data_IF_537520097162
#
_entry.id   IF_537520097162
#
_cell.length_a   1.000
_cell.length_b   1.000
_cell.length_c   1.000
_cell.angle_alpha   90.00
_cell.angle_beta   90.00
_cell.angle_gamma   90.00
#
_symmetry.space_group_name_H-M   'P 1'
#
loop_
_entity.id
_entity.type
_entity.pdbx_description
1 polymer ?
#
# COMPACT_ATOMS: atom_id res chain seq x y z
N UNK A 1 18.49 27.56 -34.23
CA UNK A 1 18.39 27.71 -32.29
C UNK A 1 17.54 26.60 -31.92
N UNK A 2 18.21 25.56 -31.84
CA UNK A 2 17.50 24.62 -30.68
C UNK A 2 18.53 24.03 -29.55
N UNK A 3 18.30 24.48 -28.75
CA UNK A 3 19.00 24.19 -27.77
C UNK A 3 18.52 22.89 -26.72
N UNK A 4 19.08 21.74 -27.32
CA UNK A 4 18.41 19.88 -26.22
C UNK A 4 18.57 20.88 -25.04
N UNK A 5 17.56 20.51 -24.11
CA UNK A 5 17.74 20.46 -22.55
C UNK A 5 18.16 19.00 -22.68
N UNK A 6 18.99 19.29 -21.06
CA UNK A 6 20.20 18.18 -20.71
C UNK A 6 18.75 17.01 -20.17
N UNK A 7 18.89 15.62 -20.91
CA UNK A 7 18.15 14.74 -19.76
C UNK A 7 18.30 14.39 -19.09
N UNK A 8 17.52 15.10 -17.94
CA UNK A 8 17.63 14.59 -16.48
C UNK A 8 18.54 13.48 -15.90
N UNK A 9 19.54 13.59 -15.69
CA UNK A 9 20.62 12.53 -15.19
C UNK A 9 19.48 11.64 -14.27
N UNK A 10 19.29 10.36 -14.34
CA UNK A 10 18.96 9.76 -13.22
C UNK A 10 19.91 8.93 -12.48
N UNK A 11 20.26 9.78 -11.32
CA UNK A 11 21.28 10.14 -10.10
C UNK A 11 20.75 8.34 -9.40
N UNK A 12 21.68 7.25 -9.20
CA UNK A 12 21.78 6.27 -8.35
C UNK A 12 21.10 6.80 -7.45
N UNK A 13 20.13 6.89 -6.76
CA UNK A 13 19.35 7.27 -5.42
C UNK A 13 19.91 6.60 -4.39
N UNK A 14 20.69 6.57 -3.42
CA UNK A 14 21.48 6.52 -2.50
C UNK A 14 20.12 6.27 -1.09
N UNK A 15 20.11 4.61 -0.99
CA UNK A 15 19.14 4.58 0.10
C UNK A 15 19.57 5.16 1.45
N UNK A 16 21.03 5.04 1.84
CA UNK A 16 21.50 5.81 2.92
C UNK A 16 21.39 7.51 3.16
N UNK A 17 20.29 8.46 2.73
CA UNK A 17 20.22 10.02 3.28
C UNK A 17 18.96 9.55 4.16
N UNK A 18 18.88 9.09 5.23
CA UNK A 18 17.69 8.87 6.26
C UNK A 18 16.56 10.48 6.34
N UNK A 19 15.59 10.19 6.04
CA UNK A 19 14.59 11.02 6.14
C UNK A 19 14.41 11.50 7.50
N UNK A 20 13.92 12.66 7.94
CA UNK A 20 14.19 12.53 9.27
C UNK A 20 13.10 12.86 9.69
N UNK A 21 12.12 12.05 10.86
CA UNK A 21 10.93 11.90 11.33
C UNK A 21 10.12 13.08 11.40
N UNK A 22 8.95 13.31 11.00
CA UNK A 22 8.22 14.34 10.80
C UNK A 22 7.37 15.01 12.36
N UNK A 23 7.55 13.84 12.86
CA UNK A 23 6.56 13.87 14.36
C UNK A 23 7.24 12.82 15.75
N UNK A 24 7.20 13.69 16.74
CA UNK A 24 7.82 13.25 17.88
C UNK A 24 7.08 11.45 17.82
N UNK A 25 5.78 11.60 18.29
CA UNK A 25 5.48 10.07 17.78
C UNK A 25 5.51 9.35 16.70
N UNK A 26 6.71 8.51 16.87
CA UNK A 26 7.31 7.65 15.71
C UNK A 26 7.52 5.98 16.10
N UNK A 27 7.05 5.36 15.16
CA UNK A 27 6.96 3.54 15.25
C UNK A 27 8.61 3.08 14.40
N UNK A 28 9.57 2.89 15.20
CA UNK A 28 10.52 1.74 14.66
C UNK A 28 10.94 0.79 14.98
N UNK A 29 10.19 0.08 14.35
CA UNK A 29 9.96 -1.44 14.41
C UNK A 29 10.23 -2.54 13.49
N UNK A 30 11.01 -3.84 13.35
CA UNK A 30 10.69 -4.75 12.40
C UNK A 30 9.43 -4.88 11.85
N UNK A 31 8.98 -4.16 10.85
CA UNK A 31 7.41 -4.87 10.41
C UNK A 31 7.10 -4.44 9.18
N UNK A 32 6.38 -5.37 8.39
CA UNK A 32 5.89 -5.08 7.17
C UNK A 32 4.29 -4.73 6.78
N UNK A 33 3.50 -3.68 6.68
CA UNK A 33 2.54 -3.01 6.92
C UNK A 33 1.89 -2.89 5.37
N UNK A 34 0.79 -2.99 5.12
CA UNK A 34 -0.05 -3.34 4.13
C UNK A 34 -1.08 -2.77 4.22
N UNK A 35 -1.34 -1.81 3.57
CA UNK A 35 -2.70 -0.95 3.61
C UNK A 35 -3.99 -1.17 2.09
N UNK A 36 -4.78 -1.97 2.74
CA UNK A 36 -5.66 -2.23 1.96
C UNK A 36 -6.83 -1.08 1.48
N UNK A 37 -7.01 -0.37 0.27
CA UNK A 37 -8.07 0.65 0.45
C UNK A 37 -9.09 0.53 -0.23
N UNK A 38 -10.26 0.23 0.70
CA UNK A 38 -11.68 -0.23 -0.65
C UNK A 38 -11.70 1.04 -1.39
N UNK A 39 -11.98 0.58 -2.81
CA UNK A 39 -12.12 1.57 -4.24
C UNK A 39 -13.86 1.16 -4.58
N UNK A 40 -14.75 1.00 -3.68
CA UNK A 40 -16.05 1.04 -3.88
C UNK A 40 -16.39 2.38 -3.84
N UNK A 41 -17.86 2.63 -4.93
CA UNK A 41 -18.73 3.63 -4.75
C UNK A 41 -18.92 3.62 -3.60
N UNK A 42 -18.95 3.10 -2.59
CA UNK A 42 -19.61 3.55 -1.17
C UNK A 42 -18.58 4.42 -0.07
N UNK A 43 -17.53 5.05 -0.77
CA UNK A 43 -16.94 6.15 -0.50
C UNK A 43 -17.51 7.05 -1.54
N UNK A 44 -17.30 8.23 -1.49
CA UNK A 44 -17.22 9.79 -2.37
C UNK A 44 -16.10 9.85 -2.95
N UNK A 45 -15.30 10.70 -3.84
CA UNK A 45 -14.37 11.09 -4.18
C UNK A 45 -13.58 12.00 -2.93
N UNK A 46 -14.17 12.27 -2.45
CA UNK A 46 -14.07 13.44 -1.52
C UNK A 46 -13.57 12.41 -0.30
N UNK A 47 -14.41 11.60 0.15
CA UNK A 47 -14.00 10.33 1.29
C UNK A 47 -13.15 9.69 1.12
N UNK A 48 -12.36 9.27 -0.15
CA UNK A 48 -11.43 8.49 -0.68
C UNK A 48 -10.19 9.53 -0.55
N UNK A 49 -10.31 10.59 -0.51
CA UNK A 49 -9.21 11.84 -0.12
C UNK A 49 -8.90 12.09 0.85
N UNK A 50 -10.09 12.02 1.93
CA UNK A 50 -10.02 11.75 3.33
C UNK A 50 -9.11 10.63 3.86
N UNK A 51 -9.60 9.14 3.32
CA UNK A 51 -8.89 8.21 3.73
C UNK A 51 -7.52 7.76 3.05
N UNK A 52 -7.02 8.62 2.09
CA UNK A 52 -5.36 8.42 1.34
C UNK A 52 -4.81 9.54 2.28
N UNK A 53 -4.98 10.65 2.90
CA UNK A 53 -4.98 11.28 3.69
C UNK A 53 -4.87 10.82 5.39
N UNK A 54 -5.90 10.24 5.57
CA UNK A 54 -5.76 9.25 6.92
C UNK A 54 -4.27 8.00 6.73
N UNK A 55 -4.14 7.50 5.49
CA UNK A 55 -2.91 6.60 5.49
C UNK A 55 -1.57 6.78 5.39
N UNK A 56 -1.65 8.47 4.55
CA UNK A 56 -0.82 9.05 4.58
C UNK A 56 0.51 9.57 6.01
N UNK A 57 -0.86 10.40 7.23
CA UNK A 57 -0.52 10.36 7.83
C UNK A 57 -0.25 9.53 9.15
N UNK A 58 -0.86 7.79 8.66
CA UNK A 58 0.06 7.12 9.33
C UNK A 58 1.37 6.94 8.91
N UNK A 59 1.69 6.86 7.59
CA UNK A 59 3.14 6.57 7.26
C UNK A 59 3.69 7.67 7.64
N UNK A 60 3.56 9.13 7.90
CA UNK A 60 4.34 10.09 8.48
C UNK A 60 5.10 9.43 9.91
N UNK A 61 4.40 8.79 10.71
CA UNK A 61 4.64 8.00 12.49
C UNK A 61 5.22 7.15 11.88
N UNK A 62 6.19 6.61 10.60
CA UNK A 62 6.65 5.52 10.86
C UNK A 62 8.70 5.39 10.31
N UNK A 63 8.63 4.46 10.66
CA UNK A 63 10.06 4.76 10.26
C UNK A 63 10.51 3.76 9.15
N UNK A 64 10.13 4.47 7.98
CA UNK A 64 9.70 3.52 6.78
C UNK A 64 11.61 3.52 5.98
N UNK A 65 11.39 2.29 6.13
CA UNK A 65 12.56 1.72 5.40
C UNK A 65 12.84 0.36 5.00
N UNK A 66 13.58 -0.18 4.04
CA UNK A 66 13.81 -1.68 4.12
C UNK A 66 14.21 -2.34 5.29
N UNK A 67 15.08 -1.72 6.32
CA UNK A 67 15.71 -2.73 6.93
C UNK A 67 15.13 -2.13 8.43
N UNK A 68 13.82 -0.94 8.42
CA UNK A 68 12.72 -0.97 9.32
C UNK A 68 11.59 -1.01 9.14
N UNK A 69 10.11 -0.72 9.08
CA UNK A 69 9.12 -0.55 8.52
C UNK A 69 8.87 -0.49 6.80
N UNK A 70 8.19 -1.69 6.38
CA UNK A 70 8.48 -2.02 5.32
C UNK A 70 6.30 -1.43 4.60
N UNK A 71 6.55 -0.58 3.73
CA UNK A 71 4.64 0.09 3.60
C UNK A 71 4.42 -0.98 2.52
N UNK A 72 3.42 -1.15 1.65
CA UNK A 72 2.47 -1.47 0.81
C UNK A 72 1.40 -0.97 0.74
N UNK A 73 0.68 -0.21 -0.56
CA UNK A 73 -0.78 0.53 -0.44
C UNK A 73 -1.10 -0.35 -1.73
N UNK A 74 -2.62 -0.97 -1.53
CA UNK A 74 -3.00 -1.35 -2.41
C UNK A 74 -4.68 -0.87 -2.42
N UNK A 75 -5.06 -0.54 -3.58
CA UNK A 75 -6.30 0.16 -3.80
C UNK A 75 -7.35 -1.38 -4.38
N UNK A 76 -8.54 -1.59 -3.93
CA UNK A 76 -9.18 -3.11 -4.08
C UNK A 76 -10.77 -2.92 -4.94
N UNK A 77 -11.21 -3.32 -6.00
CA UNK A 77 -12.57 -3.36 -6.26
C UNK A 77 -12.60 -4.69 -6.87
N UNK A 78 -13.03 -4.89 -7.90
CA UNK A 78 -13.42 -5.87 -8.65
C UNK A 78 -11.90 -7.27 -8.50
N UNK A 79 -11.03 -6.56 -8.69
CA UNK A 79 -9.76 -6.63 -8.38
C UNK A 79 -8.89 -6.17 -7.61
N UNK A 80 -7.24 -6.28 -7.43
CA UNK A 80 -6.32 -5.55 -6.80
C UNK A 80 -5.70 -4.61 -7.67
N UNK A 81 -5.08 -3.59 -7.14
CA UNK A 81 -4.17 -2.63 -7.81
C UNK A 81 -3.27 -2.00 -6.55
N UNK A 82 -2.03 -2.92 -6.95
CA UNK A 82 -0.92 -2.43 -6.16
C UNK A 82 -0.22 -0.90 -6.74
N UNK A 83 -0.12 -0.02 -5.90
CA UNK A 83 0.62 1.41 -5.64
C UNK A 83 1.90 0.81 -5.26
N UNK A 84 2.31 0.44 -4.31
CA UNK A 84 3.83 0.41 -3.22
C UNK A 84 3.50 -1.14 -3.01
N UNK A 85 4.85 -1.68 -3.14
CA UNK A 85 4.81 -2.85 -3.08
C UNK A 85 6.30 -3.06 -1.69
N UNK A 86 6.39 -3.96 -0.75
CA UNK A 86 7.30 -3.45 0.26
C UNK A 86 8.49 -3.82 -0.25
N UNK A 87 8.46 -4.18 -1.05
CA UNK A 87 10.37 -3.71 -1.12
C UNK A 87 10.54 -2.70 -2.28
N UNK A 88 10.17 -1.81 -2.51
CA UNK A 88 10.51 -0.27 -3.45
C UNK A 88 11.11 0.40 -2.40
N UNK A 89 11.91 0.31 -2.65
CA UNK A 89 13.43 1.18 -2.28
C UNK A 89 13.12 2.77 -3.21
N UNK A 90 12.51 3.45 -2.45
CA UNK A 90 12.54 4.98 -3.04
C UNK A 90 11.86 5.56 -1.01
N UNK A 91 12.22 7.15 -1.18
CA UNK A 91 11.99 8.27 0.02
C UNK A 91 10.85 7.82 0.09
N UNK A 92 10.64 8.04 1.75
CA UNK A 92 9.57 7.90 2.65
C UNK A 92 8.37 9.10 2.27
N UNK A 93 8.74 9.85 1.65
CA UNK A 93 8.43 11.57 1.14
C UNK A 93 7.71 10.68 -0.34
N UNK A 94 8.54 10.09 -1.17
CA UNK A 94 8.10 9.64 -2.23
C UNK A 94 6.75 8.55 -2.25
N UNK A 95 7.19 7.77 -1.16
CA UNK A 95 5.80 6.60 -0.93
C UNK A 95 4.93 7.53 -0.85
N UNK A 96 5.18 8.66 0.73
CA UNK A 96 3.73 9.40 0.52
C UNK A 96 3.01 10.00 -0.21
N UNK A 97 3.73 10.75 -1.42
CA UNK A 97 3.36 11.64 -2.57
C UNK A 97 2.56 10.02 -3.13
N UNK A 98 2.98 8.89 -3.92
CA UNK A 98 2.36 7.66 -4.79
C UNK A 98 1.29 7.45 -3.94
N UNK A 99 1.06 7.35 -2.62
CA UNK A 99 -0.03 7.35 -1.84
C UNK A 99 -0.82 8.20 -2.00
N UNK A 100 -0.70 9.58 -2.22
CA UNK A 100 -1.71 10.72 -1.89
C UNK A 100 -1.88 10.58 -3.24
N UNK A 101 -1.59 10.17 -4.51
CA UNK A 101 -2.03 10.13 -6.04
C UNK A 101 -2.59 8.59 -6.55
N UNK A 102 -3.14 7.88 -5.28
CA UNK A 102 -3.88 6.95 -5.73
C UNK A 102 -5.24 7.54 -6.11
N UNK A 103 -5.29 6.57 -7.43
CA UNK A 103 -6.79 7.04 -7.85
C UNK A 103 -7.85 6.27 -7.52
N UNK A 104 -8.82 7.40 -7.40
CA UNK A 104 -10.77 6.32 -6.68
C UNK A 104 -10.96 6.23 -8.08
N UNK A 105 -11.41 4.90 -7.91
CA UNK A 105 -12.35 4.18 -8.94
C UNK A 105 -13.58 4.27 -8.89
N UNK A 106 -14.44 3.93 -7.23
CA UNK A 106 -15.71 4.49 -7.58
C UNK A 106 -16.42 3.33 -7.54
N UNK A 107 -16.02 1.64 -7.94
CA UNK A 107 -16.52 0.57 -8.13
C UNK A 107 -17.90 0.31 -7.50
N UNK A 108 -18.43 -1.00 -8.53
CA UNK A 108 -19.94 -0.73 -7.56
C UNK A 108 -19.42 -2.16 -6.62
N UNK A 109 -18.15 -3.09 -7.02
CA UNK A 109 -17.92 -4.04 -6.02
C UNK A 109 -16.11 -3.81 -5.41
N UNK A 110 -15.64 -3.65 -4.07
CA UNK A 110 -14.64 -3.83 -3.83
C UNK A 110 -14.40 -5.21 -2.77
N UNK A 111 -13.51 -6.45 -3.56
CA UNK A 111 -13.68 -7.28 -3.13
C UNK A 111 -12.75 -7.72 -1.83
N UNK A 112 -12.83 -7.96 -0.58
CA UNK A 112 -12.24 -8.63 0.62
C UNK A 112 -11.36 -9.71 0.04
N UNK A 113 -12.42 -10.82 -0.19
CA UNK A 113 -11.77 -12.02 -0.75
C UNK A 113 -10.62 -11.84 -1.87
N UNK A 114 -10.80 -11.21 -2.57
CA UNK A 114 -9.87 -11.01 -3.72
C UNK A 114 -8.52 -10.56 -2.79
N UNK A 115 -8.62 -9.28 -2.33
CA UNK A 115 -7.40 -8.64 -2.34
C UNK A 115 -6.74 -9.42 -0.70
N UNK A 116 -7.58 -10.22 -0.11
CA UNK A 116 -6.98 -10.83 0.94
C UNK A 116 -6.02 -12.46 0.34
N UNK A 117 -6.65 -12.53 -0.78
CA UNK A 117 -5.51 -13.59 -1.56
C UNK A 117 -4.72 -12.87 -2.19
N UNK A 118 -4.91 -11.75 -2.88
CA UNK A 118 -3.77 -11.40 -3.88
C UNK A 118 -2.73 -10.81 -2.70
N UNK A 119 -3.02 -10.40 -0.99
CA UNK A 119 -1.83 -9.90 -0.02
C UNK A 119 -1.37 -11.44 0.94
N UNK A 120 -2.37 -12.99 0.64
CA UNK A 120 -1.91 -14.22 0.52
C UNK A 120 -0.71 -14.70 -0.17
N UNK A 121 -1.16 -14.48 -1.25
CA UNK A 121 -0.09 -15.29 -2.76
C UNK A 121 0.77 -13.94 -2.89
N UNK A 122 0.70 -13.06 -3.27
CA UNK A 122 1.69 -12.21 -4.10
C UNK A 122 2.68 -11.37 -2.91
N UNK A 123 1.63 -10.67 -1.92
CA UNK A 123 2.78 -9.94 -0.91
C UNK A 123 3.52 -10.93 -0.14
N UNK A 124 2.82 -11.58 0.53
CA UNK A 124 3.38 -12.41 1.54
C UNK A 124 3.76 -14.15 0.97
N UNK A 125 3.46 -14.13 -0.20
CA UNK A 125 3.78 -15.54 -0.74
C UNK A 125 5.05 -15.97 -0.66
N UNK A 126 5.90 -15.33 -0.12
CA UNK A 126 6.91 -15.69 0.01
C UNK A 126 7.98 -14.67 1.27
N UNK A 127 8.19 -15.72 2.46
CA UNK A 127 8.47 -15.13 3.77
C UNK A 127 10.19 -14.65 3.69
N UNK A 128 10.49 -13.57 3.04
CA UNK A 128 11.94 -13.27 2.87
C UNK A 128 12.25 -12.07 4.20
N UNK A 129 11.65 -11.91 5.46
CA UNK A 129 11.86 -11.35 6.62
C UNK A 129 11.28 -11.91 7.70
N UNK A 130 11.72 -13.05 7.88
CA UNK A 130 10.84 -13.91 9.06
C UNK A 130 10.64 -13.07 10.37
N UNK A 131 11.77 -12.39 10.70
CA UNK A 131 12.26 -11.46 12.14
C UNK A 131 10.96 -10.36 11.76
N UNK A 132 10.20 -9.75 11.21
CA UNK A 132 9.54 -8.68 10.86
C UNK A 132 7.86 -8.92 11.14
N UNK A 133 7.34 -9.08 11.80
CA UNK A 133 6.31 -8.75 12.17
C UNK A 133 5.17 -8.35 10.55
N UNK A 134 3.95 -9.19 10.34
CA UNK A 134 3.02 -8.70 9.49
C UNK A 134 1.84 -8.11 9.37
N UNK A 135 1.77 -7.10 9.38
CA UNK A 135 -0.04 -6.57 9.76
C UNK A 135 -0.56 -6.26 8.14
N UNK A 136 -1.89 -6.39 8.08
CA UNK A 136 -2.23 -6.03 6.86
C UNK A 136 -3.74 -4.80 7.94
N UNK A 137 -3.93 -3.76 7.07
CA UNK A 137 -5.16 -2.69 7.85
C UNK A 137 -5.93 -2.73 6.70
N UNK A 138 -6.92 -3.97 6.81
CA UNK A 138 -8.31 -3.71 6.11
C UNK A 138 -8.73 -2.53 6.26
N UNK A 139 -9.21 -1.31 4.73
CA UNK A 139 -9.86 -0.40 4.97
C UNK A 139 -10.79 -0.33 4.01
N UNK A 140 -12.27 -0.64 4.94
CA UNK A 140 -13.71 -1.24 4.38
C UNK A 140 -14.41 -0.11 4.13
N UNK A 141 -15.42 0.01 3.44
CA UNK A 141 -16.54 1.04 3.58
C UNK A 141 -17.77 0.48 2.72
N UNK A 142 -17.29 -1.19 2.02
CA UNK A 142 -18.62 -1.53 1.31
C UNK A 142 -18.59 -3.24 1.89
N UNK A 143 -19.81 -4.02 1.43
CA UNK A 143 -19.43 -4.83 1.48
C UNK A 143 -19.54 -5.94 0.18
N UNK A 144 -18.66 -7.32 0.10
CA UNK A 144 -18.82 -7.96 -1.10
C UNK A 144 -20.12 -8.84 -1.23
N UNK A 145 -20.63 -9.07 -2.48
CA UNK A 145 -21.80 -10.22 -3.07
C UNK A 145 -21.29 -11.67 -2.47
N UNK A 146 -22.32 -11.94 -1.80
CA UNK A 146 -21.98 -13.67 -0.92
C UNK A 146 -21.50 -14.70 -1.87
N UNK A 147 -21.33 -14.46 -3.15
CA UNK A 147 -21.19 -15.72 -3.96
C UNK A 147 -19.73 -15.58 -4.15
N UNK A 148 -19.13 -14.35 -4.22
CA UNK A 148 -17.15 -14.22 -4.02
C UNK A 148 -16.77 -14.92 -3.26
N UNK A 149 -17.44 -14.62 -1.51
CA UNK A 149 -16.93 -15.23 -0.66
C UNK A 149 -16.54 -16.62 -0.53
N UNK A 150 -17.09 -17.43 -1.16
CA UNK A 150 -17.36 -19.12 -1.44
C UNK A 150 -15.78 -19.20 -1.98
N UNK A 151 -14.91 -18.33 -2.63
CA UNK A 151 -13.70 -19.07 -3.44
C UNK A 151 -12.78 -18.65 -2.57
N UNK A 152 -12.86 -17.78 -1.54
CA UNK A 152 -11.79 -17.51 -0.57
C UNK A 152 -11.57 -18.97 -0.08
N UNK A 153 -12.19 -19.53 0.75
CA UNK A 153 -12.39 -20.32 1.71
C UNK A 153 -11.79 -21.87 0.59
N UNK A 154 -12.24 -21.65 -0.19
CA UNK A 154 -11.90 -23.19 -0.79
C UNK A 154 -10.02 -22.97 -1.51
N UNK A 155 -9.92 -21.15 -1.27
CA UNK A 155 -8.72 -21.20 -1.80
C UNK A 155 -7.96 -21.52 -0.94
N UNK A 156 -7.93 -21.41 0.67
CA UNK A 156 -6.94 -21.74 1.43
C UNK A 156 -7.08 -23.16 2.58
N UNK A 157 -8.21 -23.55 1.56
CA UNK A 157 -8.48 -25.19 2.11
C UNK A 157 -7.42 -26.18 1.04
N UNK A 158 -7.02 -25.56 0.75
CA UNK A 158 -5.30 -26.13 -0.55
C UNK A 158 -4.24 -25.57 0.22
N UNK A 159 -3.72 -25.45 1.24
CA UNK A 159 -2.68 -24.74 1.58
C UNK A 159 -2.33 -26.19 2.89
#
# INVERSE_FOLDING_TARGET
WYTEAPVSATTPYLEDTPELPLHDFYCSKLLDLVFLLDGSSRLSEADFEVLKAFVVSVMERLHISQKRIRVAVVEYHDGSHAYLELKARKRPSELRRITSQVKYVGSQVASISEVLKYTLFQIFGKIERPEASRIVLLLTASSEPKHMTRNLVRSVQGL
#
